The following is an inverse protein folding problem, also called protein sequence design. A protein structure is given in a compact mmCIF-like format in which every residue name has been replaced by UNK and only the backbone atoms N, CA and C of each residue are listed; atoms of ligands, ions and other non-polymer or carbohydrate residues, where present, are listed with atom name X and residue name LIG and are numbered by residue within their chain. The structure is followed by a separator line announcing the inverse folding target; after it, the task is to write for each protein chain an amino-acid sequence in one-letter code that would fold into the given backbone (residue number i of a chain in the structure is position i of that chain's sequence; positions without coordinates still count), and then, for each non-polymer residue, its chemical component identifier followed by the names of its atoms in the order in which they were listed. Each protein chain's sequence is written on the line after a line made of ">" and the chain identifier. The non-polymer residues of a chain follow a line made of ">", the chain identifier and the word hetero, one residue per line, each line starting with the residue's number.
data_IF_154601381321
#
_entry.id   IF_154601381321
#
_cell.length_a   1.000
_cell.length_b   1.000
_cell.length_c   1.000
_cell.angle_alpha   90.00
_cell.angle_beta   90.00
_cell.angle_gamma   90.00
#
_symmetry.space_group_name_H-M   'P 1'
#
loop_
_entity.id
_entity.type
_entity.pdbx_description
1 polymer ?
#
# COMPACT_ATOMS: atom_id res chain seq x y z
N UNK A 1 10.74 29.47 26.16
CA UNK A 1 11.91 28.69 26.28
C UNK A 1 11.81 28.01 27.78
N UNK A 2 11.48 26.72 27.77
CA UNK A 2 11.68 25.69 28.39
C UNK A 2 12.15 24.80 28.43
N UNK A 3 12.90 24.09 29.87
CA UNK A 3 14.10 23.75 29.41
C UNK A 3 14.49 22.28 29.55
N UNK A 4 15.57 21.74 29.22
CA UNK A 4 16.19 20.32 28.68
C UNK A 4 16.10 19.40 30.03
N UNK A 5 15.74 18.34 29.68
CA UNK A 5 15.97 17.31 30.94
C UNK A 5 16.86 15.75 29.49
N UNK A 6 17.94 16.16 29.89
CA UNK A 6 18.65 14.94 29.52
C UNK A 6 18.66 14.01 30.51
N UNK A 7 18.18 13.01 30.03
CA UNK A 7 17.83 11.53 30.51
C UNK A 7 19.14 10.18 29.54
N UNK A 8 19.75 10.07 30.92
CA UNK A 8 21.25 9.61 30.85
C UNK A 8 21.04 8.43 31.76
N UNK A 9 20.49 7.09 31.54
CA UNK A 9 20.99 5.58 31.71
C UNK A 9 22.38 4.80 31.56
N UNK A 10 23.52 4.92 32.71
CA UNK A 10 24.09 4.21 32.67
C UNK A 10 24.50 3.39 33.67
N UNK A 11 24.56 2.25 33.21
CA UNK A 11 24.68 0.69 34.05
C UNK A 11 25.61 0.13 32.86
N UNK A 12 26.39 -0.38 32.53
CA UNK A 12 27.73 -1.07 33.25
C UNK A 12 27.73 -2.83 32.87
N UNK A 13 28.63 -2.77 31.90
CA UNK A 13 29.89 -4.26 31.92
C UNK A 13 29.13 -5.79 32.45
N UNK A 14 29.40 -6.36 31.25
CA UNK A 14 29.72 -7.73 31.24
C UNK A 14 29.32 -8.65 30.41
N UNK A 15 30.76 -9.65 29.38
CA UNK A 15 30.83 -10.62 28.62
C UNK A 15 30.94 -10.25 27.37
N UNK A 16 31.90 -10.29 26.79
CA UNK A 16 32.27 -10.77 25.18
C UNK A 16 32.33 -12.76 25.33
N UNK A 17 31.38 -13.21 24.87
CA UNK A 17 31.72 -14.26 24.64
C UNK A 17 31.70 -14.51 22.88
N UNK A 18 32.68 -15.12 22.30
CA UNK A 18 33.37 -15.37 21.09
C UNK A 18 32.72 -16.01 19.84
N UNK A 19 32.11 -15.80 18.94
CA UNK A 19 31.99 -16.89 18.10
C UNK A 19 30.28 -17.16 17.33
N UNK A 20 29.76 -15.39 17.18
CA UNK A 20 29.22 -16.09 16.06
C UNK A 20 29.39 -14.47 14.79
N UNK A 21 29.48 -15.25 13.80
CA UNK A 21 29.58 -14.43 12.73
C UNK A 21 28.52 -13.69 12.31
N UNK A 22 28.68 -12.21 12.29
CA UNK A 22 27.55 -11.31 13.11
C UNK A 22 26.75 -11.58 11.45
N UNK A 23 25.54 -12.05 11.49
CA UNK A 23 24.76 -12.03 10.94
C UNK A 23 24.69 -10.79 10.45
N UNK A 24 24.24 -10.19 9.11
CA UNK A 24 24.58 -8.68 8.64
C UNK A 24 23.23 -8.47 9.55
N UNK A 25 23.03 -7.44 10.41
CA UNK A 25 22.22 -6.57 10.86
C UNK A 25 21.19 -6.59 9.52
N UNK A 26 19.92 -7.51 9.97
CA UNK A 26 18.96 -7.42 8.99
C UNK A 26 18.62 -5.68 8.63
N UNK A 27 18.83 -5.09 8.02
CA UNK A 27 18.68 -4.01 7.34
C UNK A 27 17.50 -3.57 7.61
N UNK A 28 17.38 -2.90 9.03
CA UNK A 28 16.24 -2.06 9.35
C UNK A 28 16.10 -1.07 8.74
N UNK A 29 16.74 -0.48 7.64
CA UNK A 29 15.92 0.33 6.58
C UNK A 29 14.55 0.21 6.34
N UNK A 30 13.67 0.88 6.81
CA UNK A 30 12.24 0.69 6.62
C UNK A 30 12.36 0.41 5.13
N UNK A 31 12.00 -0.75 4.44
CA UNK A 31 11.82 -1.43 3.37
C UNK A 31 10.85 -1.17 3.12
N UNK A 32 10.33 0.42 2.59
CA UNK A 32 8.70 0.91 1.79
C UNK A 32 8.09 -0.63 1.46
N UNK A 33 7.53 -1.27 1.70
CA UNK A 33 6.63 -2.32 0.91
C UNK A 33 5.72 -1.95 0.36
N UNK A 34 5.95 -2.33 -1.00
CA UNK A 34 5.01 -1.87 -2.05
C UNK A 34 3.42 -2.63 -2.28
N UNK A 35 2.72 -1.98 -2.10
CA UNK A 35 1.42 -2.51 -1.94
C UNK A 35 0.23 -2.36 -3.25
N UNK A 36 -0.18 -3.79 -3.75
CA UNK A 36 -1.06 -3.40 -4.79
C UNK A 36 -2.28 -3.91 -4.36
N UNK A 37 -3.01 -3.02 -5.10
CA UNK A 37 -4.63 -2.68 -4.54
C UNK A 37 -5.45 -3.23 -5.75
N UNK A 38 -6.37 -4.39 -5.70
CA UNK A 38 -7.37 -5.30 -6.55
C UNK A 38 -8.39 -5.04 -6.15
N UNK A 39 -9.36 -4.06 -6.97
CA UNK A 39 -11.14 -3.54 -6.51
C UNK A 39 -11.54 -4.01 -8.02
N UNK A 40 -12.16 -5.72 -7.48
CA UNK A 40 -13.49 -6.10 -8.39
C UNK A 40 -14.32 -5.47 -8.23
N UNK A 41 -15.02 -5.26 -9.63
CA UNK A 41 -16.07 -3.92 -10.02
C UNK A 41 -17.05 -4.72 -10.63
N UNK A 42 -18.94 -4.70 -10.89
CA UNK A 42 -19.41 -5.42 -10.66
C UNK A 42 -20.77 -3.96 -10.86
N UNK A 43 -21.12 -3.52 -11.95
CA UNK A 43 -22.36 -2.09 -11.21
C UNK A 43 -21.56 -1.58 -10.12
N UNK A 44 -20.97 -1.21 -9.60
CA UNK A 44 -20.19 -0.44 -8.57
C UNK A 44 -20.53 0.81 -8.89
N UNK A 45 -20.92 2.01 -9.90
CA UNK A 45 -20.71 3.45 -10.12
C UNK A 45 -21.11 3.82 -8.63
N UNK A 46 -22.17 3.60 -7.79
CA UNK A 46 -22.56 4.47 -6.57
C UNK A 46 -21.54 4.15 -5.87
N UNK A 47 -20.61 3.40 -5.45
CA UNK A 47 -19.49 2.92 -4.12
C UNK A 47 -18.13 3.27 -4.75
N UNK A 48 -17.77 2.59 -6.21
CA UNK A 48 -16.39 2.46 -6.39
C UNK A 48 -15.07 4.26 -6.68
N UNK A 49 -16.38 5.06 -6.40
CA UNK A 49 -16.02 6.60 -6.13
C UNK A 49 -15.14 6.46 -4.81
N UNK A 50 -16.14 6.38 -3.63
CA UNK A 50 -15.58 6.32 -2.17
C UNK A 50 -14.64 5.33 -1.73
N UNK A 51 -15.01 4.50 -2.76
CA UNK A 51 -13.59 2.91 -2.39
C UNK A 51 -12.08 3.39 -2.78
N UNK A 52 -11.93 4.21 -3.99
CA UNK A 52 -11.01 4.47 -4.52
C UNK A 52 -10.59 5.85 -3.85
N UNK A 53 -11.70 6.65 -3.48
CA UNK A 53 -10.39 8.17 -2.79
C UNK A 53 -10.29 7.82 -1.05
N UNK A 54 -11.03 6.45 -0.71
CA UNK A 54 -10.79 5.83 0.38
C UNK A 54 -8.95 5.35 0.38
N UNK A 55 -9.28 4.56 -0.81
CA UNK A 55 -7.74 3.99 -0.70
C UNK A 55 -6.16 4.95 -1.55
N UNK A 56 -6.82 6.29 -2.13
CA UNK A 56 -6.05 6.86 -2.98
C UNK A 56 -5.30 7.96 -1.52
N UNK A 57 -6.21 8.09 -0.37
CA UNK A 57 -5.93 8.80 0.60
C UNK A 57 -5.29 8.13 1.89
N UNK A 58 -4.63 6.83 1.80
CA UNK A 58 -3.80 6.33 2.34
C UNK A 58 -2.91 6.75 3.15
N UNK A 59 -2.30 6.72 3.97
CA UNK A 59 -0.82 7.40 4.66
C UNK A 59 0.03 6.74 4.02
N UNK A 60 -0.21 5.10 3.61
CA UNK A 60 0.94 4.54 2.57
C UNK A 60 0.30 4.10 1.61
N UNK A 61 0.68 5.20 0.49
CA UNK A 61 -0.19 5.00 -0.67
C UNK A 61 0.39 3.66 -1.58
N UNK A 62 -0.75 3.04 -2.21
CA UNK A 62 -0.44 1.72 -3.03
C UNK A 62 0.82 2.28 -3.87
N UNK A 63 1.13 0.91 -4.62
CA UNK A 63 2.30 1.44 -6.15
C UNK A 63 1.25 1.12 -6.98
N UNK A 64 0.05 0.32 -7.14
CA UNK A 64 -1.04 0.42 -8.06
C UNK A 64 -2.21 -0.20 -7.26
N UNK A 65 -3.10 0.44 -8.35
CA UNK A 65 -4.60 0.62 -8.15
C UNK A 65 -5.26 -0.50 -9.26
N UNK A 66 -5.87 -1.36 -9.46
CA UNK A 66 -6.61 -2.31 -10.50
C UNK A 66 -7.59 -2.48 -10.10
N UNK A 67 -8.74 -1.71 -11.05
CA UNK A 67 -9.98 -2.64 -10.92
C UNK A 67 -10.65 -3.06 -12.26
N UNK A 68 -10.84 -4.41 -11.66
CA UNK A 68 -11.53 -5.39 -12.59
C UNK A 68 -12.97 -5.28 -12.74
N UNK A 69 -13.42 -4.45 -13.98
CA UNK A 69 -14.68 -4.48 -13.95
C UNK A 69 -14.96 -5.95 -14.80
N UNK A 70 -16.17 -6.42 -13.96
CA UNK A 70 -16.39 -7.88 -14.40
C UNK A 70 -17.70 -7.68 -15.23
N UNK A 71 -17.77 -6.64 -16.49
CA UNK A 71 -19.12 -6.91 -17.41
C UNK A 71 -19.86 -5.84 -16.53
N UNK A 72 -19.71 -4.84 -15.78
CA UNK A 72 -20.56 -3.87 -15.53
C UNK A 72 -21.60 -3.27 -16.58
N UNK A 73 -22.87 -3.00 -16.36
CA UNK A 73 -23.84 -2.39 -17.42
C UNK A 73 -24.27 -0.97 -17.31
N UNK A 74 -23.88 -0.63 -15.80
CA UNK A 74 -24.08 0.31 -15.65
C UNK A 74 -22.93 1.37 -15.65
N UNK A 75 -22.67 2.87 -15.08
CA UNK A 75 -21.32 3.32 -15.35
C UNK A 75 -20.72 3.37 -14.50
N UNK A 76 -19.85 2.33 -14.08
CA UNK A 76 -18.78 1.91 -13.22
C UNK A 76 -17.51 1.88 -14.37
N UNK A 77 -17.55 1.12 -15.58
CA UNK A 77 -16.32 1.73 -16.39
C UNK A 77 -16.20 3.00 -16.32
N UNK A 78 -17.29 3.97 -16.91
CA UNK A 78 -17.06 5.20 -16.83
C UNK A 78 -16.63 6.40 -15.74
N UNK A 79 -17.04 6.19 -14.57
CA UNK A 79 -17.04 6.33 -13.20
C UNK A 79 -15.01 5.95 -13.00
N UNK A 80 -14.90 4.68 -13.29
CA UNK A 80 -13.37 4.10 -13.41
C UNK A 80 -12.38 5.32 -13.71
N UNK A 81 -12.32 5.46 -15.67
CA UNK A 81 -11.74 5.90 -16.11
C UNK A 81 -11.93 7.52 -15.59
N UNK A 82 -12.34 8.08 -14.98
CA UNK A 82 -12.25 9.18 -14.55
C UNK A 82 -11.34 10.03 -13.66
N UNK A 83 -10.55 8.75 -13.02
CA UNK A 83 -9.30 8.36 -12.31
C UNK A 83 -8.06 8.57 -12.93
N UNK A 84 -8.24 8.66 -14.29
CA UNK A 84 -6.98 8.93 -15.46
C UNK A 84 -5.78 7.82 -14.96
N UNK A 85 -4.69 8.44 -14.99
CA UNK A 85 -3.61 7.25 -14.78
C UNK A 85 -3.67 6.96 -13.26
N UNK A 86 -4.47 7.50 -11.75
CA UNK A 86 -4.22 6.87 -10.47
C UNK A 86 -4.35 5.78 -10.83
N UNK A 87 -5.56 4.96 -11.32
CA UNK A 87 -6.12 3.59 -11.39
C UNK A 87 -6.05 2.86 -12.95
N UNK A 88 -5.86 1.90 -12.98
CA UNK A 88 -5.72 1.67 -14.00
C UNK A 88 -7.28 0.56 -14.21
N UNK A 89 -7.62 -0.06 -15.00
CA UNK A 89 -8.98 -0.58 -15.26
C UNK A 89 -8.41 -1.82 -16.46
N UNK A 90 -9.03 -3.15 -16.16
CA UNK A 90 -9.12 -4.29 -17.03
C UNK A 90 -10.67 -5.14 -16.94
N UNK A 91 -10.76 -5.25 -17.81
CA UNK A 91 -12.07 -5.39 -18.65
C UNK A 91 -12.01 -7.16 -19.60
N UNK A 92 -13.14 -7.71 -19.04
CA UNK A 92 -12.83 -9.35 -18.88
C UNK A 92 -12.51 -9.55 -20.97
N UNK A 93 -11.31 -10.12 -21.33
CA UNK A 93 -11.20 -9.99 -22.71
C UNK A 93 -12.23 -11.28 -23.20
N UNK A 94 -13.62 -10.83 -24.05
CA UNK A 94 -14.25 -12.30 -24.51
C UNK A 94 -13.35 -12.91 -25.24
N UNK A 95 -12.59 -14.24 -24.52
CA UNK A 95 -11.97 -14.99 -25.58
C UNK A 95 -13.48 -16.06 -26.36
N UNK A 96 -13.35 -15.71 -27.41
CA UNK A 96 -14.40 -16.29 -28.33
C UNK A 96 -13.35 -18.07 -28.54
N UNK A 97 -14.62 -18.54 -28.04
CA UNK A 97 -13.53 -21.11 -28.71
C UNK A 97 -14.00 -20.47 -29.71
#
# INVERSE_FOLDING_TARGET
>A
MRSTRSFRPSLRTGKTVTGESPVPAADDSPHAVAISVVVPAYNAAAHIPRALDSVLGQTHPPAEIIVVDDGSTDATAEVVRSYGSAVASVEPSSTTM
#
